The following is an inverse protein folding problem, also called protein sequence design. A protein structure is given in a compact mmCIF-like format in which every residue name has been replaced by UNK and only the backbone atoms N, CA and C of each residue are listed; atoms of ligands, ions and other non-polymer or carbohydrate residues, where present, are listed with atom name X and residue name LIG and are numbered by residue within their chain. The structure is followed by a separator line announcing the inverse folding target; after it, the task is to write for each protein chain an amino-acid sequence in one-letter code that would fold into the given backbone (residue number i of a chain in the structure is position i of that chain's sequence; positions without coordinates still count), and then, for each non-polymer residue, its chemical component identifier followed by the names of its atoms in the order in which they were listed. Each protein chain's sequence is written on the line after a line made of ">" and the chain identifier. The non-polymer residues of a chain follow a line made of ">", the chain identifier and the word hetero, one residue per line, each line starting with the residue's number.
data_IF_119562834733
#
_entry.id   IF_119562834733
#
_cell.length_a   1.000
_cell.length_b   1.000
_cell.length_c   1.000
_cell.angle_alpha   90.00
_cell.angle_beta   90.00
_cell.angle_gamma   90.00
#
_symmetry.space_group_name_H-M   'P 1'
#
loop_
_entity.id
_entity.type
_entity.pdbx_description
1 polymer ?
#
# COMPACT_ATOMS: atom_id res chain seq x y z
N UNK A 1 6.72 11.56 0.83
CA UNK A 1 5.84 10.10 1.10
C UNK A 1 6.84 9.98 2.74
N UNK A 2 6.09 10.15 4.01
CA UNK A 2 6.41 10.08 5.48
C UNK A 2 6.19 8.52 5.76
N UNK A 3 7.27 8.42 6.90
CA UNK A 3 7.58 7.00 7.25
C UNK A 3 7.08 7.33 8.78
N UNK A 4 6.89 6.02 9.80
CA UNK A 4 6.76 5.94 10.98
C UNK A 4 7.40 4.33 11.49
N UNK A 5 7.53 4.02 12.39
CA UNK A 5 7.66 2.88 13.22
C UNK A 5 6.32 2.20 13.20
N UNK A 6 5.98 0.86 13.12
CA UNK A 6 5.04 0.06 13.38
C UNK A 6 4.93 -0.33 14.46
N UNK A 7 4.49 0.34 15.35
CA UNK A 7 4.16 -0.13 16.91
C UNK A 7 5.03 -0.31 17.34
N UNK A 8 5.73 -1.61 18.32
CA UNK A 8 7.14 -2.30 18.93
C UNK A 8 7.43 -3.23 17.91
N UNK A 9 7.15 -2.96 16.54
CA UNK A 9 8.23 -3.82 15.33
C UNK A 9 9.12 -3.04 14.91
N UNK A 10 9.90 -3.76 14.04
CA UNK A 10 10.99 -3.32 13.32
C UNK A 10 10.54 -2.45 12.09
N UNK A 11 9.61 -2.52 11.66
CA UNK A 11 9.00 -2.02 10.37
C UNK A 11 9.13 -0.77 10.57
N UNK A 12 9.62 -0.06 9.57
CA UNK A 12 9.48 1.53 9.17
C UNK A 12 8.24 1.55 7.51
N UNK A 13 7.20 2.32 8.11
CA UNK A 13 5.86 2.14 7.15
C UNK A 13 5.07 3.42 7.01
N UNK A 14 4.93 3.23 5.65
CA UNK A 14 4.26 4.53 5.04
C UNK A 14 3.30 5.43 5.97
N UNK A 15 3.10 6.59 6.65
CA UNK A 15 1.88 6.78 7.05
C UNK A 15 0.32 6.94 6.50
N UNK A 16 0.30 6.92 5.33
CA UNK A 16 -0.35 6.37 3.94
C UNK A 16 -0.54 4.66 4.17
N UNK A 17 -1.93 3.99 4.49
CA UNK A 17 -1.64 2.72 3.81
C UNK A 17 -2.59 2.51 2.75
N UNK A 18 -2.40 1.50 2.23
CA UNK A 18 -3.65 1.16 1.28
C UNK A 18 -4.16 0.04 1.58
N UNK A 19 -5.26 -0.14 1.72
CA UNK A 19 -6.44 -1.36 1.43
C UNK A 19 -7.09 -1.51 0.19
N UNK A 20 -7.03 -3.11 0.72
CA UNK A 20 -7.09 -3.97 -1.02
C UNK A 20 -8.82 -4.51 -1.02
N UNK A 21 -9.44 -4.19 -0.08
CA UNK A 21 -11.02 -4.70 0.32
C UNK A 21 -11.75 -4.46 -1.28
N UNK A 22 -11.72 -3.08 -2.06
CA UNK A 22 -12.20 -3.08 -2.94
C UNK A 22 -11.32 -3.46 -3.94
N UNK A 23 -10.53 -3.88 -4.02
CA UNK A 23 -9.55 -4.06 -5.29
C UNK A 23 -9.84 -5.46 -6.09
N UNK A 24 -10.82 -6.20 -5.40
CA UNK A 24 -11.78 -7.34 -6.09
C UNK A 24 -12.87 -7.02 -6.65
N UNK A 25 -12.97 -5.61 -6.85
CA UNK A 25 -13.74 -5.29 -7.90
C UNK A 25 -13.16 -5.00 -8.97
N UNK A 26 -11.92 -4.98 -9.33
CA UNK A 26 -11.02 -5.16 -10.60
C UNK A 26 -10.42 -5.59 -11.05
N UNK A 27 -10.43 -5.90 -12.91
CA UNK A 27 -9.28 -6.82 -13.33
C UNK A 27 -8.35 -6.79 -12.91
N UNK A 28 -7.91 -7.71 -13.50
CA UNK A 28 -6.08 -8.52 -12.89
C UNK A 28 -4.98 -7.03 -13.52
N UNK A 29 -5.42 -6.77 -14.69
CA UNK A 29 -4.63 -5.71 -15.19
C UNK A 29 -4.47 -4.23 -14.38
N UNK A 30 -5.85 -3.79 -13.98
CA UNK A 30 -6.51 -2.55 -13.54
C UNK A 30 -5.88 -2.95 -11.91
N UNK A 31 -6.04 -3.94 -11.62
CA UNK A 31 -5.28 -4.24 -9.74
C UNK A 31 -3.99 -4.22 -9.71
N UNK A 32 -3.42 -4.86 -11.17
CA UNK A 32 -1.78 -4.67 -11.19
C UNK A 32 -1.03 -3.13 -11.34
N UNK A 33 -2.15 -2.74 -11.98
CA UNK A 33 -1.69 -0.81 -12.15
C UNK A 33 -1.95 -0.22 -11.09
N UNK A 34 -2.90 -0.63 -10.52
CA UNK A 34 -3.44 0.33 -9.00
C UNK A 34 -2.25 0.01 -7.94
N UNK A 35 -2.04 -1.57 -7.65
CA UNK A 35 -0.99 -1.20 -6.81
C UNK A 35 0.07 -1.22 -7.22
N UNK A 36 0.97 -1.29 -8.22
CA UNK A 36 1.68 -0.43 -9.11
C UNK A 36 1.98 1.00 -8.64
N UNK A 37 1.42 1.57 -8.74
CA UNK A 37 0.76 3.34 -8.64
C UNK A 37 0.81 3.51 -6.70
N UNK A 38 0.32 2.70 -6.63
CA UNK A 38 0.71 2.92 -4.98
C UNK A 38 2.40 2.72 -4.26
N UNK A 39 2.98 1.76 -5.21
CA UNK A 39 4.46 1.75 -5.14
C UNK A 39 4.82 3.09 -5.62
N UNK A 40 4.80 3.35 -6.44
CA UNK A 40 5.09 4.50 -7.12
C UNK A 40 5.24 5.80 -5.86
N UNK A 41 3.94 5.83 -5.71
CA UNK A 41 3.81 6.58 -4.39
C UNK A 41 4.86 6.24 -3.14
N UNK A 42 5.56 5.52 -2.82
CA UNK A 42 6.03 4.50 -1.85
C UNK A 42 5.46 4.15 0.01
N UNK A 43 4.38 4.18 -1.01
CA UNK A 43 3.51 3.09 -0.33
C UNK A 43 3.83 1.90 -0.20
N UNK A 44 3.80 1.77 1.42
CA UNK A 44 4.45 -0.21 1.49
C UNK A 44 3.64 -0.62 2.87
N UNK A 45 2.97 -0.32 3.59
CA UNK A 45 1.65 -0.44 4.42
C UNK A 45 0.37 -0.87 3.67
N UNK A 46 0.29 -1.67 3.48
CA UNK A 46 -0.59 -2.84 2.68
C UNK A 46 -1.55 -3.68 3.73
N UNK A 47 -3.02 -3.57 3.57
CA UNK A 47 -4.15 -4.60 4.55
C UNK A 47 -5.06 -4.74 3.55
#
# INVERSE_FOLDING_TARGET
>A
MEFRRLGKTALEVSVIGFGGIPIQKLGRKEARRLVGLALDYKINFFD
#
